data_IF_306161882262
#
_entry.id   IF_306161882262
#
_cell.length_a   1.000
_cell.length_b   1.000
_cell.length_c   1.000
_cell.angle_alpha   90.00
_cell.angle_beta   90.00
_cell.angle_gamma   90.00
#
_symmetry.space_group_name_H-M   'P 1'
#
loop_
_entity.id
_entity.type
_entity.pdbx_description
1 polymer ?
#
# COMPACT_ATOMS: atom_id res chain seq x y z
N UNK A 1 62.63 -7.76 8.96
CA UNK A 1 62.01 -7.41 9.36
C UNK A 1 60.51 -7.11 9.86
N UNK A 2 60.40 -5.91 9.31
CA UNK A 2 59.38 -4.98 9.50
C UNK A 2 58.02 -5.62 8.24
N UNK A 3 58.37 -6.72 7.85
CA UNK A 3 57.69 -7.27 6.54
C UNK A 3 56.81 -8.43 7.02
N UNK A 4 57.44 -9.36 8.33
CA UNK A 4 56.90 -10.40 8.94
C UNK A 4 55.83 -9.41 9.95
N UNK A 5 56.28 -8.49 10.02
CA UNK A 5 54.58 -8.35 11.47
C UNK A 5 53.95 -8.05 10.82
N UNK A 6 53.72 -7.27 9.86
CA UNK A 6 52.88 -7.13 8.73
C UNK A 6 51.69 -8.12 8.06
N UNK A 7 52.55 -9.09 8.15
CA UNK A 7 51.40 -10.63 7.58
C UNK A 7 51.07 -10.96 8.74
N UNK A 8 51.95 -10.85 9.95
CA UNK A 8 50.92 -11.58 11.27
C UNK A 8 49.61 -10.97 11.65
N UNK A 9 49.93 -9.32 11.50
CA UNK A 9 48.75 -8.84 12.51
C UNK A 9 47.68 -8.73 11.49
N UNK A 10 47.66 -9.19 10.09
CA UNK A 10 46.52 -8.99 8.85
C UNK A 10 45.72 -10.56 9.39
N UNK A 11 46.35 -11.77 9.47
CA UNK A 11 45.73 -13.15 9.95
C UNK A 11 44.97 -13.27 11.39
N UNK A 12 45.38 -12.35 12.50
CA UNK A 12 44.86 -12.24 13.39
C UNK A 12 43.90 -12.29 13.50
N UNK A 13 43.00 -10.92 12.46
CA UNK A 13 42.19 -10.04 12.87
C UNK A 13 40.24 -11.11 12.19
N UNK A 14 41.31 -12.26 11.25
CA UNK A 14 39.92 -13.03 10.60
C UNK A 14 39.32 -14.19 11.39
N UNK A 15 39.64 -14.41 12.67
CA UNK A 15 39.37 -15.91 13.55
C UNK A 15 38.50 -15.38 14.76
N UNK A 16 37.63 -14.46 14.89
CA UNK A 16 37.30 -14.06 16.41
C UNK A 16 35.58 -13.31 15.79
N UNK A 17 35.30 -13.77 14.72
CA UNK A 17 33.20 -13.93 14.95
C UNK A 17 32.57 -15.12 14.93
N UNK A 18 33.27 -16.48 14.74
CA UNK A 18 32.39 -17.58 14.93
C UNK A 18 33.04 -18.20 16.22
N UNK A 19 32.25 -18.03 17.20
CA UNK A 19 32.10 -18.96 18.09
C UNK A 19 31.41 -18.04 19.66
N UNK A 20 29.98 -18.00 19.68
CA UNK A 20 29.02 -17.66 20.93
C UNK A 20 28.50 -19.24 20.59
N UNK A 21 28.94 -20.01 21.86
CA UNK A 21 28.03 -20.60 22.85
C UNK A 21 26.48 -20.44 22.59
N UNK A 22 25.22 -21.97 22.07
CA UNK A 22 25.11 -23.01 22.95
C UNK A 22 24.72 -22.81 23.82
N UNK A 23 23.19 -22.88 24.13
CA UNK A 23 22.99 -23.66 25.23
C UNK A 23 21.29 -23.97 24.92
N UNK A 24 21.15 -25.24 24.80
CA UNK A 24 19.25 -25.69 25.24
C UNK A 24 18.35 -24.82 24.52
N UNK A 25 17.72 -25.21 23.49
CA UNK A 25 16.05 -25.16 23.36
C UNK A 25 15.77 -25.76 22.28
N UNK A 26 15.63 -27.30 22.41
CA UNK A 26 15.10 -27.58 21.40
C UNK A 26 13.22 -27.18 21.92
N UNK A 27 13.09 -26.55 20.92
CA UNK A 27 11.71 -26.20 20.83
C UNK A 27 10.81 -26.17 19.59
N UNK A 28 9.96 -27.55 19.23
CA UNK A 28 9.10 -26.88 17.98
C UNK A 28 8.05 -25.84 18.24
N UNK A 29 8.15 -25.02 17.57
CA UNK A 29 7.50 -23.97 17.45
C UNK A 29 7.38 -23.35 16.01
N UNK A 30 5.82 -23.05 15.21
CA UNK A 30 4.22 -23.37 15.74
C UNK A 30 3.99 -22.97 14.38
N UNK A 31 3.25 -23.59 13.77
CA UNK A 31 2.43 -23.12 12.52
C UNK A 31 1.65 -21.72 13.51
N UNK A 32 1.69 -20.71 12.61
CA UNK A 32 0.41 -19.87 11.94
C UNK A 32 -0.30 -19.33 13.80
N UNK A 33 -0.47 -18.53 15.15
CA UNK A 33 -0.97 -18.44 15.41
C UNK A 33 -1.79 -16.91 15.19
N UNK A 34 -2.90 -17.14 14.48
CA UNK A 34 -3.58 -15.72 14.93
C UNK A 34 -3.91 -15.30 16.33
N UNK A 35 -3.14 -14.30 16.95
CA UNK A 35 -3.65 -13.74 18.08
C UNK A 35 -4.67 -13.80 18.28
N UNK A 36 -5.16 -13.96 18.96
CA UNK A 36 -6.86 -14.03 19.12
C UNK A 36 -6.79 -12.97 20.30
N UNK A 37 -7.10 -11.73 20.47
CA UNK A 37 -7.74 -10.67 21.47
C UNK A 37 -7.99 -11.35 22.83
N UNK A 38 -7.71 -10.89 24.17
CA UNK A 38 -8.16 -11.41 25.09
C UNK A 38 -9.64 -11.73 24.93
N UNK A 39 -10.64 -11.43 24.01
CA UNK A 39 -12.28 -11.52 23.99
C UNK A 39 -12.16 -12.63 22.95
N UNK A 40 -11.31 -13.53 22.47
CA UNK A 40 -11.61 -14.66 21.26
C UNK A 40 -11.14 -14.05 20.49
N UNK A 41 -11.97 -13.05 19.30
CA UNK A 41 -11.75 -12.17 18.27
C UNK A 41 -10.33 -12.74 17.76
N UNK A 42 -10.44 -12.91 16.19
CA UNK A 42 -9.57 -12.84 15.45
C UNK A 42 -8.40 -11.54 15.43
N UNK A 43 -7.59 -10.76 15.67
CA UNK A 43 -7.21 -9.65 15.20
C UNK A 43 -6.66 -9.98 14.00
N UNK A 44 -6.51 -8.90 13.03
CA UNK A 44 -6.10 -8.80 11.90
C UNK A 44 -5.62 -7.05 11.28
N UNK A 45 -4.62 -7.12 10.60
CA UNK A 45 -3.97 -5.80 10.64
C UNK A 45 -4.58 -5.26 8.65
N UNK A 46 -4.85 -4.00 8.83
CA UNK A 46 -5.69 -3.02 7.41
C UNK A 46 -4.46 -2.27 7.32
N UNK A 47 -3.37 -2.34 6.32
CA UNK A 47 -2.74 -1.24 5.69
C UNK A 47 -3.15 -0.17 5.11
N UNK A 48 -3.15 0.83 5.13
CA UNK A 48 -3.44 1.77 4.13
C UNK A 48 -2.67 3.43 4.51
N UNK A 49 -2.75 4.01 3.01
CA UNK A 49 -1.46 5.32 2.94
C UNK A 49 -2.67 6.30 2.78
N UNK A 50 -3.79 6.96 3.44
CA UNK A 50 -4.61 7.85 3.05
C UNK A 50 -4.63 8.88 4.19
N UNK A 51 -4.15 9.86 4.13
CA UNK A 51 -3.75 10.74 4.75
C UNK A 51 -5.27 11.69 5.10
N UNK A 52 -5.08 12.92 6.17
CA UNK A 52 -5.96 13.73 6.27
C UNK A 52 -7.85 13.33 5.99
N UNK A 53 -8.42 13.46 6.03
CA UNK A 53 -10.06 13.42 5.65
C UNK A 53 -10.24 11.71 5.55
N UNK A 54 -9.16 11.28 4.80
CA UNK A 54 -10.03 10.04 4.28
C UNK A 54 -9.22 9.27 5.31
N UNK A 55 -8.01 9.41 5.71
CA UNK A 55 -7.59 8.99 6.70
C UNK A 55 -8.58 8.71 8.04
N UNK A 56 -9.06 9.98 8.63
CA UNK A 56 -10.16 9.73 9.65
C UNK A 56 -11.46 8.93 9.09
N UNK A 57 -11.89 9.11 8.08
CA UNK A 57 -12.87 8.40 7.96
C UNK A 57 -12.70 7.06 7.47
N UNK A 58 -11.18 6.41 7.16
CA UNK A 58 -11.06 5.13 7.40
C UNK A 58 -11.04 4.61 9.00
N UNK A 59 -10.48 5.34 9.57
CA UNK A 59 -10.48 4.79 11.39
C UNK A 59 -12.19 4.77 11.33
N UNK A 60 -12.94 5.49 10.73
CA UNK A 60 -14.31 5.09 11.48
C UNK A 60 -15.17 4.03 10.43
N UNK A 61 -14.73 4.02 9.41
CA UNK A 61 -15.07 2.35 9.13
C UNK A 61 -14.68 1.36 9.74
N UNK A 62 -13.24 1.21 9.89
CA UNK A 62 -12.87 -0.12 10.83
C UNK A 62 -13.68 0.30 12.05
N UNK A 63 -14.01 1.08 13.17
CA UNK A 63 -14.24 1.48 13.94
C UNK A 63 -15.79 0.50 13.99
N UNK A 64 -16.62 1.16 12.75
CA UNK A 64 -18.22 0.79 11.99
C UNK A 64 -17.85 -0.66 12.31
N UNK A 65 -17.32 -1.26 11.54
CA UNK A 65 -16.79 -3.03 11.06
C UNK A 65 -16.35 -3.76 12.20
N UNK A 66 -15.63 -2.89 13.30
CA UNK A 66 -14.84 -3.63 14.41
C UNK A 66 -16.50 -4.00 15.88
N UNK A 67 -17.43 -2.74 15.62
CA UNK A 67 -18.27 -2.65 16.36
C UNK A 67 -19.75 -3.36 15.75
N UNK A 68 -19.50 -3.67 14.62
CA UNK A 68 -21.01 -4.36 13.88
C UNK A 68 -20.93 -5.98 14.11
N UNK A 69 -19.97 -6.68 14.47
CA UNK A 69 -19.51 -7.94 15.22
C UNK A 69 -18.55 -8.08 15.92
N UNK A 70 -18.60 -9.43 16.47
CA UNK A 70 -17.97 -9.90 17.83
C UNK A 70 -16.88 -11.32 17.12
N UNK A 71 -16.72 -11.36 15.95
CA UNK A 71 -15.89 -12.70 15.15
C UNK A 71 -14.12 -12.20 14.78
N UNK A 72 -14.08 -10.55 14.02
CA UNK A 72 -13.14 -10.44 13.86
C UNK A 72 -12.58 -8.72 14.60
N UNK A 73 -11.37 -8.35 14.98
CA UNK A 73 -10.60 -7.33 15.27
C UNK A 73 -9.58 -6.66 14.63
N UNK A 74 -10.22 -5.63 13.51
CA UNK A 74 -9.48 -4.89 12.42
C UNK A 74 -8.66 -3.90 13.05
N UNK A 75 -7.16 -3.68 13.12
CA UNK A 75 -6.26 -2.97 13.65
C UNK A 75 -5.92 -2.16 12.07
N UNK A 76 -6.14 -0.91 11.94
CA UNK A 76 -5.90 0.02 11.12
C UNK A 76 -4.20 0.39 11.36
N UNK A 77 -3.42 0.50 10.30
CA UNK A 77 -2.25 0.95 10.39
C UNK A 77 -2.15 1.81 9.01
N UNK A 78 -1.69 2.80 9.86
CA UNK A 78 -1.43 4.33 8.87
C UNK A 78 -0.17 4.49 8.39
N UNK A 79 0.33 4.62 6.99
CA UNK A 79 1.27 4.80 6.66
C UNK A 79 1.33 6.39 5.94
N UNK A 80 2.36 6.92 5.33
CA UNK A 80 2.34 8.68 4.93
C UNK A 80 1.81 8.14 3.57
N UNK A 81 2.05 7.43 2.44
CA UNK A 81 1.31 7.15 1.31
C UNK A 81 1.17 5.74 0.69
N UNK A 82 0.96 5.37 -0.37
CA UNK A 82 0.60 4.55 -1.22
C UNK A 82 2.00 3.50 -1.72
N UNK A 83 3.21 4.75 -1.70
CA UNK A 83 4.52 3.77 -2.14
C UNK A 83 5.05 3.61 -0.64
N UNK A 84 5.16 4.26 0.56
CA UNK A 84 5.06 3.66 1.64
C UNK A 84 5.03 2.73 1.80
N UNK A 85 3.18 2.36 1.88
CA UNK A 85 2.44 1.21 2.31
C UNK A 85 2.94 0.00 1.36
N UNK A 86 3.22 0.10 0.34
CA UNK A 86 3.70 -1.05 -0.69
C UNK A 86 4.87 -1.58 0.01
N UNK A 87 6.25 -0.58 -0.13
CA UNK A 87 7.24 -1.05 -0.14
C UNK A 87 7.00 -1.81 1.58
N UNK A 88 6.56 -1.45 2.38
CA UNK A 88 6.21 -2.41 3.88
C UNK A 88 5.84 -3.39 3.60
N UNK A 89 4.89 -3.77 2.86
CA UNK A 89 4.51 -5.14 2.63
C UNK A 89 5.01 -6.03 1.88
N UNK A 90 5.96 -5.17 0.51
CA UNK A 90 6.79 -6.21 0.42
C UNK A 90 7.99 -6.65 1.16
N UNK A 91 8.68 -5.61 2.31
CA UNK A 91 9.22 -6.28 3.28
C UNK A 91 8.68 -6.96 4.21
N UNK A 92 7.15 -7.11 4.24
CA UNK A 92 6.28 -7.97 5.28
C UNK A 92 6.28 -9.15 4.80
N UNK A 93 5.56 -9.16 3.86
CA UNK A 93 5.94 -10.34 3.01
C UNK A 93 7.06 -10.97 2.80
N UNK A 94 8.07 -10.40 2.73
CA UNK A 94 9.36 -10.93 2.84
C UNK A 94 10.02 -11.78 4.13
N UNK A 95 9.42 -10.86 5.31
CA UNK A 95 9.85 -11.42 6.63
C UNK A 95 8.17 -12.21 6.89
N UNK A 96 7.70 -13.13 6.15
CA UNK A 96 6.50 -13.84 6.28
C UNK A 96 5.67 -13.19 7.34
N UNK A 97 5.50 -11.66 8.04
CA UNK A 97 4.69 -11.45 8.39
C UNK A 97 3.45 -10.19 7.69
N UNK A 98 2.94 -10.54 6.63
CA UNK A 98 2.17 -9.42 5.69
C UNK A 98 1.07 -9.10 6.43
N UNK A 99 0.56 -8.11 6.28
CA UNK A 99 -0.90 -7.39 6.96
C UNK A 99 -2.15 -8.17 5.72
N UNK A 100 -2.92 -8.64 6.47
CA UNK A 100 -4.39 -9.19 6.10
C UNK A 100 -4.68 -8.98 4.89
N UNK A 101 -4.88 -7.42 5.11
CA UNK A 101 -5.67 -6.47 3.94
C UNK A 101 -4.73 -5.22 3.45
N UNK A 102 -4.61 -4.55 2.75
CA UNK A 102 -3.79 -3.13 2.58
C UNK A 102 -4.60 -2.18 1.73
N UNK A 103 -4.79 -1.56 1.47
CA UNK A 103 -4.99 -0.63 0.06
C UNK A 103 -3.67 -0.45 -1.02
N UNK A 104 -4.05 -0.74 -1.87
CA UNK A 104 -3.24 -0.77 -3.14
C UNK A 104 -3.62 -0.48 -4.33
N UNK A 105 -2.75 -0.51 -5.34
CA UNK A 105 -3.27 -0.11 -6.91
C UNK A 105 -2.11 -1.23 -7.59
N UNK A 106 -2.59 -1.46 -9.02
CA UNK A 106 -1.88 -2.62 -10.27
C UNK A 106 -1.79 -3.78 -9.65
N UNK A 107 -3.19 -4.13 -9.48
CA UNK A 107 -2.96 -5.73 -8.62
C UNK A 107 -2.60 -6.51 -9.83
N UNK A 108 -2.52 -6.59 -11.31
CA UNK A 108 -1.78 -7.40 -12.60
C UNK A 108 -0.67 -7.75 -11.92
N UNK A 109 0.15 -6.72 -11.54
CA UNK A 109 1.64 -6.39 -11.26
C UNK A 109 1.62 -7.13 -9.91
N UNK A 110 0.96 -6.83 -8.41
CA UNK A 110 1.36 -7.45 -7.63
C UNK A 110 0.75 -9.40 -7.81
N UNK A 111 -0.38 -9.98 -8.62
CA UNK A 111 -0.41 -11.05 -8.93
C UNK A 111 0.89 -11.66 -9.52
N UNK A 112 1.05 -11.21 -10.47
CA UNK A 112 2.78 -11.40 -10.93
C UNK A 112 3.95 -11.85 -9.82
N UNK A 113 3.85 -10.36 -9.29
CA UNK A 113 5.01 -10.67 -8.04
C UNK A 113 4.31 -11.55 -6.75
N UNK A 114 3.57 -11.95 -6.48
CA UNK A 114 3.00 -13.04 -5.60
C UNK A 114 2.36 -12.61 -4.50
N UNK A 115 2.11 -11.46 -4.85
CA UNK A 115 1.60 -10.84 -3.42
C UNK A 115 0.82 -10.49 -2.82
N UNK A 116 -0.49 -11.36 -3.63
CA UNK A 116 -1.81 -11.36 -3.37
C UNK A 116 -2.50 -12.87 -3.38
N UNK A 117 -3.43 -13.03 -2.57
CA UNK A 117 -4.23 -14.63 -2.27
C UNK A 117 -5.35 -14.27 -3.26
N UNK A 118 -5.68 -15.30 -4.13
CA UNK A 118 -7.08 -15.42 -5.12
C UNK A 118 -7.80 -15.61 -4.17
N UNK A 119 -8.74 -14.69 -4.29
CA UNK A 119 -10.17 -14.49 -3.04
C UNK A 119 -11.29 -14.84 -3.94
N UNK A 120 -10.71 -15.44 -4.93
CA UNK A 120 -12.39 -16.54 -5.79
C UNK A 120 -13.21 -17.57 -5.00
N UNK A 121 -12.08 -17.98 -4.44
CA UNK A 121 -13.00 -19.19 -3.56
C UNK A 121 -13.58 -18.84 -2.47
N UNK A 122 -13.40 -17.43 -1.55
CA UNK A 122 -14.01 -17.01 -0.33
C UNK A 122 -15.37 -16.15 -0.68
N UNK A 123 -15.69 -15.61 -2.21
CA UNK A 123 -16.77 -15.10 -2.62
C UNK A 123 -18.05 -15.83 -2.34
N UNK A 124 -19.28 -15.47 -1.68
CA UNK A 124 -20.35 -16.01 -1.56
C UNK A 124 -21.46 -15.12 -1.86
N UNK A 125 -22.92 -15.47 -2.09
CA UNK A 125 -23.89 -14.41 -2.34
C UNK A 125 -24.03 -13.16 -1.87
N UNK A 126 -23.14 -12.80 -1.29
CA UNK A 126 -23.47 -11.41 -0.45
C UNK A 126 -21.80 -10.81 -0.80
N UNK A 127 -21.19 -11.02 -1.88
CA UNK A 127 -20.27 -10.46 -3.00
C UNK A 127 -20.78 -10.71 -4.27
N UNK A 128 -20.99 -9.50 -4.47
CA UNK A 128 -21.85 -8.89 -5.73
C UNK A 128 -21.06 -8.09 -6.10
N UNK A 129 -20.52 -8.72 -7.18
CA UNK A 129 -18.78 -8.21 -8.17
C UNK A 129 -19.96 -7.13 -9.46
N UNK A 130 -21.67 -7.56 -9.51
CA UNK A 130 -22.29 -6.82 -10.09
C UNK A 130 -22.62 -5.26 -9.90
N UNK A 131 -22.42 -5.05 -8.11
CA UNK A 131 -22.43 -3.61 -7.74
C UNK A 131 -21.64 -3.25 -7.97
N UNK A 132 -20.55 -3.00 -8.50
CA UNK A 132 -19.43 -2.44 -8.73
C UNK A 132 -19.21 -2.14 -10.56
N UNK A 133 -18.88 -1.00 -10.26
CA UNK A 133 -18.59 0.25 -12.08
C UNK A 133 -17.81 -0.95 -12.55
N UNK A 134 -17.83 -1.33 -13.61
CA UNK A 134 -17.13 -2.51 -14.66
C UNK A 134 -15.88 -1.66 -14.29
N UNK A 135 -15.67 -0.99 -15.29
CA UNK A 135 -14.54 0.27 -14.98
C UNK A 135 -13.49 -0.04 -13.47
N UNK A 136 -13.97 -0.10 -12.49
CA UNK A 136 -13.23 -0.10 -11.20
C UNK A 136 -13.21 -1.80 -10.97
N UNK A 137 -13.99 -2.57 -11.53
CA UNK A 137 -13.71 -3.89 -11.26
C UNK A 137 -12.83 -5.15 -11.80
N UNK A 138 -12.73 -4.90 -13.35
CA UNK A 138 -12.19 -5.10 -14.10
C UNK A 138 -10.53 -4.90 -13.75
N UNK A 139 -10.27 -4.14 -13.10
CA UNK A 139 -8.20 -4.06 -12.80
C UNK A 139 -8.42 -5.00 -11.18
N UNK A 140 -8.99 -5.23 -11.00
CA UNK A 140 -9.47 -6.17 -9.35
C UNK A 140 -9.06 -7.48 -9.70
N UNK A 141 -9.27 -7.86 -10.93
CA UNK A 141 -9.24 -9.02 -12.17
C UNK A 141 -8.62 -9.58 -12.46
N UNK A 142 -7.52 -10.91 -12.32
CA UNK A 142 -6.62 -11.29 -13.22
C UNK A 142 -7.20 -12.87 -13.46
N UNK A 143 -7.22 -13.20 -14.96
CA UNK A 143 -7.25 -14.72 -15.43
C UNK A 143 -8.81 -15.11 -14.80
N UNK A 144 -9.87 -14.05 -15.13
CA UNK A 144 -11.03 -14.54 -14.17
C UNK A 144 -10.76 -14.45 -12.49
N UNK A 145 -10.27 -14.55 -12.02
CA UNK A 145 -9.82 -14.53 -10.70
C UNK A 145 -9.97 -13.06 -10.03
N UNK A 146 -10.79 -12.91 -8.79
CA UNK A 146 -10.82 -11.64 -7.86
C UNK A 146 -9.78 -11.67 -6.47
N UNK A 147 -9.01 -10.99 -7.26
CA UNK A 147 -7.85 -10.56 -6.31
C UNK A 147 -7.58 -9.38 -5.17
N UNK A 148 -8.62 -8.56 -5.51
CA UNK A 148 -9.54 -7.44 -4.84
C UNK A 148 -10.65 -6.91 -4.71
N UNK A 149 -10.98 -6.27 -3.95
CA UNK A 149 -11.95 -5.18 -4.15
C UNK A 149 -12.09 -3.46 -4.20
N UNK A 150 -12.71 -2.96 -5.56
CA UNK A 150 -12.43 -1.56 -5.90
C UNK A 150 -12.99 -0.47 -4.26
N UNK A 151 -11.59 -0.14 -3.82
CA UNK A 151 -12.15 1.00 -2.05
C UNK A 151 -12.81 2.32 -2.82
N UNK A 152 -12.21 2.89 -4.00
CA UNK A 152 -12.94 3.85 -3.85
C UNK A 152 -12.15 4.02 -5.71
N UNK A 153 -12.73 5.05 -6.48
CA UNK A 153 -12.52 5.68 -7.52
C UNK A 153 -11.63 7.11 -7.76
N UNK A 154 -11.02 7.40 -8.29
CA UNK A 154 -10.50 8.81 -8.66
C UNK A 154 -10.18 9.33 -10.01
N UNK A 155 -10.90 10.85 -10.29
CA UNK A 155 -10.67 10.57 -11.80
C UNK A 155 -9.80 12.28 -11.75
N UNK A 156 -8.63 12.58 -12.71
CA UNK A 156 -8.15 13.73 -12.82
C UNK A 156 -9.24 14.71 -13.31
N UNK A 157 -8.57 15.58 -12.94
CA UNK A 157 -9.84 17.04 -13.02
C UNK A 157 -8.10 18.11 -12.80
N UNK A 158 -8.92 19.56 -13.45
CA UNK A 158 -8.10 20.84 -13.69
C UNK A 158 -8.13 21.84 -13.11
N UNK A 159 -7.61 22.24 -11.73
CA UNK A 159 -8.43 23.00 -10.89
C UNK A 159 -7.42 24.39 -11.34
N UNK A 160 -8.38 25.19 -11.43
CA UNK A 160 -7.53 27.00 -11.93
C UNK A 160 -8.20 27.90 -10.84
N UNK A 161 -7.51 29.07 -10.64
CA UNK A 161 -7.95 30.24 -10.19
C UNK A 161 -8.80 31.41 -11.11
N UNK A 162 -9.72 31.32 -11.13
CA UNK A 162 -10.69 31.99 -11.90
C UNK A 162 -10.71 33.64 -11.44
N UNK A 163 -10.21 34.11 -10.89
CA UNK A 163 -9.28 35.54 -10.65
C UNK A 163 -8.42 35.98 -11.31
N UNK A 164 -7.23 34.65 -11.57
CA UNK A 164 -5.98 34.68 -12.15
C UNK A 164 -6.40 34.75 -14.01
N UNK A 165 -7.34 33.85 -14.21
CA UNK A 165 -8.20 34.21 -15.53
C UNK A 165 -8.90 35.51 -15.97
N UNK A 166 -9.58 35.95 -15.00
CA UNK A 166 -10.54 36.79 -15.30
C UNK A 166 -9.59 38.09 -15.02
N UNK A 167 -8.60 38.27 -14.64
CA UNK A 167 -7.52 39.41 -14.58
C UNK A 167 -6.47 39.36 -15.49
N UNK A 168 -6.41 38.45 -16.52
CA UNK A 168 -5.60 38.34 -17.41
C UNK A 168 -6.81 37.89 -19.01
N UNK A 169 -7.64 38.18 -18.76
CA UNK A 169 -8.57 38.58 -19.49
C UNK A 169 -9.23 37.32 -20.39
N UNK A 170 -8.91 36.12 -19.83
CA UNK A 170 -9.00 34.85 -20.53
C UNK A 170 -10.50 33.94 -20.08
N UNK A 171 -11.02 33.50 -20.75
CA UNK A 171 -12.34 32.39 -21.06
C UNK A 171 -11.61 31.10 -20.21
N UNK A 172 -12.33 30.69 -19.42
CA UNK A 172 -11.75 28.91 -18.92
C UNK A 172 -12.15 28.41 -20.17
N UNK A 173 -13.09 28.46 -20.72
CA UNK A 173 -13.70 27.01 -21.78
C UNK A 173 -13.02 27.06 -23.07
N UNK A 174 -12.12 28.71 -23.44
CA UNK A 174 -11.48 27.99 -24.51
C UNK A 174 -10.03 28.05 -23.88
N UNK A 175 -9.75 28.35 -22.79
CA UNK A 175 -7.99 28.49 -22.19
C UNK A 175 -7.97 25.93 -21.70
N UNK A 176 -9.13 25.89 -21.57
CA UNK A 176 -9.36 24.52 -21.02
C UNK A 176 -9.88 23.38 -22.24
N UNK A 177 -10.24 24.53 -23.50
CA UNK A 177 -10.82 23.42 -24.57
C UNK A 177 -9.62 22.39 -24.84
N UNK A 178 -8.25 22.77 -25.27
CA UNK A 178 -7.48 21.48 -26.01
C UNK A 178 -6.29 21.84 -24.87
N UNK A 179 -5.27 20.77 -25.19
CA UNK A 179 -4.01 21.24 -24.30
C UNK A 179 -3.17 22.10 -25.24
N UNK A 180 -3.02 21.73 -26.48
CA UNK A 180 -2.51 23.31 -26.91
C UNK A 180 -2.97 24.35 -26.86
N UNK A 181 -4.11 24.91 -26.85
CA UNK A 181 -4.27 26.38 -26.38
C UNK A 181 -3.59 26.24 -24.73
N UNK A 182 -4.00 25.41 -23.69
CA UNK A 182 -3.31 25.14 -22.47
C UNK A 182 -1.72 25.32 -22.70
N UNK A 183 -0.97 24.53 -23.51
CA UNK A 183 0.06 24.50 -23.28
C UNK A 183 0.81 26.15 -23.82
N UNK A 184 0.45 26.80 -25.09
CA UNK A 184 0.25 28.24 -25.68
C UNK A 184 0.10 29.27 -24.46
N UNK A 185 -0.62 29.10 -23.45
CA UNK A 185 -1.28 29.86 -22.66
C UNK A 185 -0.26 30.17 -21.67
N UNK A 186 0.67 28.73 -20.96
CA UNK A 186 1.27 28.56 -20.49
C UNK A 186 2.90 29.83 -20.90
N UNK A 187 3.09 28.94 -22.07
CA UNK A 187 4.82 29.66 -22.70
C UNK A 187 4.21 31.34 -22.87
N UNK A 188 3.06 31.71 -23.00
CA UNK A 188 3.26 33.51 -22.87
C UNK A 188 2.95 33.76 -21.45
N UNK A 189 2.71 33.16 -20.61
CA UNK A 189 2.86 33.64 -19.65
C UNK A 189 4.36 33.80 -18.51
N UNK A 190 4.88 32.74 -19.27
CA UNK A 190 6.41 32.47 -18.35
C UNK A 190 7.63 33.82 -19.12
N UNK A 191 6.79 34.22 -20.62
CA UNK A 191 7.99 35.07 -21.67
C UNK A 191 7.66 36.84 -21.12
N UNK A 192 6.45 37.15 -19.96
CA UNK A 192 6.07 38.08 -19.73
C UNK A 192 6.38 39.00 -18.05
N UNK A 193 6.89 37.66 -17.57
CA UNK A 193 8.21 37.77 -16.17
C UNK A 193 9.57 37.67 -16.46
#
# INVERSE_FOLDING_TARGET
MKKIFKTALLMLCALMIFTGCSSSAKNAMKTEEKTADSKGKTEIQFWYGLGSVAGETMKEIIKEFNESQDKVKVVGVQQADYNETFQKVQAAIAANEPPAVYIGSNIELRVKDGMLADLTKYMDDRTHIDDYLEVFMKPAMVDDKVYGFPAYGTTQVIYYRKDLLEKAGLDPKEVFNTWEILLNIQRKSKTRA
#
